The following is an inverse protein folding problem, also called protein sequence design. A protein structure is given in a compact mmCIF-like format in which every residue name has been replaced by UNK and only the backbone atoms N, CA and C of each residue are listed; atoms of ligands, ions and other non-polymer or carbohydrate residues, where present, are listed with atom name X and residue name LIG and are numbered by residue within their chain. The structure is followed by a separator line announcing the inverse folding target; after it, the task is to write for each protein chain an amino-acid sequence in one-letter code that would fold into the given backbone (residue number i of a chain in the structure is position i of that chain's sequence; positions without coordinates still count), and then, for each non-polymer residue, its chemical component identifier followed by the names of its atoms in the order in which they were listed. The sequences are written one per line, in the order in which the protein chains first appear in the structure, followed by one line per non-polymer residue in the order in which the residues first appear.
data_IF_225335023917
#
_entry.id   IF_225335023917
#
_cell.length_a   1.000
_cell.length_b   1.000
_cell.length_c   1.000
_cell.angle_alpha   90.00
_cell.angle_beta   90.00
_cell.angle_gamma   90.00
#
_symmetry.space_group_name_H-M   'P 1'
#
loop_
_entity.id
_entity.type
_entity.pdbx_description
1 polymer ?
#
# COMPACT_ATOMS: atom_id res chain seq x y z
N UNK A 1 27.03 -12.59 -14.74
CA UNK A 1 25.72 -12.10 -13.96
C UNK A 1 26.23 -11.10 -13.25
N UNK A 2 25.20 -9.93 -12.67
CA UNK A 2 25.79 -9.34 -11.86
C UNK A 2 26.13 -9.26 -10.32
N UNK A 3 25.75 -10.74 -10.02
CA UNK A 3 25.81 -10.99 -8.59
C UNK A 3 27.04 -12.13 -8.16
N UNK A 4 27.80 -12.18 -9.48
CA UNK A 4 28.87 -13.37 -9.83
C UNK A 4 30.19 -12.78 -8.83
N UNK A 5 30.22 -11.38 -8.90
CA UNK A 5 31.42 -10.80 -8.64
C UNK A 5 31.64 -11.27 -7.24
N UNK A 6 30.26 -11.32 -6.51
CA UNK A 6 30.35 -11.10 -4.71
C UNK A 6 30.58 -12.89 -4.21
N UNK A 7 30.88 -13.33 -4.97
CA UNK A 7 30.73 -14.93 -4.24
C UNK A 7 29.84 -15.91 -3.60
N UNK A 8 28.68 -14.77 -3.74
CA UNK A 8 27.85 -15.36 -3.11
C UNK A 8 26.83 -16.88 -3.64
N UNK A 9 26.20 -17.56 -3.23
CA UNK A 9 24.84 -18.40 -3.52
C UNK A 9 24.10 -17.43 -3.71
N UNK A 10 22.95 -17.37 -5.23
CA UNK A 10 21.61 -17.01 -4.97
C UNK A 10 20.57 -17.94 -5.81
N UNK A 11 19.59 -17.50 -5.86
CA UNK A 11 18.75 -17.89 -6.62
C UNK A 11 17.57 -16.94 -6.64
N UNK A 12 16.63 -16.75 -7.65
CA UNK A 12 15.72 -15.76 -8.76
C UNK A 12 14.40 -16.54 -8.55
N UNK A 13 13.41 -15.85 -8.09
CA UNK A 13 12.09 -16.34 -7.83
C UNK A 13 11.36 -15.29 -8.72
N UNK A 14 10.64 -16.12 -9.79
CA UNK A 14 9.87 -14.97 -11.12
C UNK A 14 8.48 -15.61 -9.79
N UNK A 15 7.85 -14.54 -9.72
CA UNK A 15 5.87 -14.67 -9.47
C UNK A 15 5.37 -14.61 -10.64
N UNK A 16 4.71 -15.03 -11.16
CA UNK A 16 3.49 -15.14 -12.35
C UNK A 16 2.05 -14.20 -11.56
N UNK A 17 1.72 -13.25 -11.56
CA UNK A 17 0.40 -12.82 -10.88
C UNK A 17 -0.69 -13.06 -12.19
N UNK A 18 -0.99 -13.76 -12.50
CA UNK A 18 -1.51 -14.28 -14.04
C UNK A 18 -1.52 -13.18 -15.38
N UNK A 19 0.45 -13.20 -15.32
CA UNK A 19 0.64 -12.34 -17.13
C UNK A 19 -0.16 -13.90 -18.11
N UNK A 20 0.61 -13.41 -18.92
CA UNK A 20 0.31 -13.37 -20.66
C UNK A 20 0.89 -15.28 -20.79
N UNK A 21 0.28 -15.81 -21.52
CA UNK A 21 0.37 -17.36 -21.56
C UNK A 21 1.63 -17.19 -21.72
N UNK A 22 2.37 -16.37 -23.03
CA UNK A 22 3.66 -16.44 -23.07
C UNK A 22 4.63 -16.13 -22.24
N UNK A 23 4.38 -15.40 -21.00
CA UNK A 23 5.28 -14.43 -19.54
C UNK A 23 5.92 -16.29 -18.83
N UNK A 24 4.93 -16.74 -18.49
CA UNK A 24 4.44 -17.92 -17.71
C UNK A 24 5.41 -19.32 -18.69
N UNK A 25 5.46 -19.48 -19.91
CA UNK A 25 6.26 -20.44 -20.62
C UNK A 25 7.64 -19.71 -20.97
N UNK A 26 8.00 -18.59 -20.98
CA UNK A 26 9.46 -18.13 -20.60
C UNK A 26 9.87 -18.17 -19.41
N UNK A 27 9.08 -18.05 -18.22
CA UNK A 27 9.56 -18.74 -17.12
C UNK A 27 10.27 -20.05 -16.59
N UNK A 28 9.13 -20.65 -17.58
CA UNK A 28 9.26 -22.55 -17.26
C UNK A 28 10.40 -22.78 -18.28
N UNK A 29 11.30 -22.38 -19.67
CA UNK A 29 12.22 -22.37 -19.58
C UNK A 29 13.25 -21.86 -18.96
N UNK A 30 13.05 -20.70 -18.48
CA UNK A 30 14.59 -20.13 -17.71
C UNK A 30 14.61 -21.26 -16.47
N UNK A 31 13.66 -21.30 -15.88
CA UNK A 31 13.80 -22.61 -14.76
C UNK A 31 14.37 -23.76 -15.59
N UNK A 32 13.67 -24.38 -16.71
CA UNK A 32 14.32 -25.39 -17.32
C UNK A 32 15.92 -25.33 -17.76
N UNK A 33 16.34 -24.19 -17.57
CA UNK A 33 17.87 -23.77 -18.54
C UNK A 33 18.79 -23.69 -17.20
N UNK A 34 18.01 -23.61 -15.84
CA UNK A 34 18.75 -22.81 -14.52
C UNK A 34 18.03 -23.26 -13.20
N UNK A 35 17.86 -25.02 -13.65
CA UNK A 35 17.29 -25.45 -12.45
C UNK A 35 17.34 -25.33 -10.61
N UNK A 36 18.90 -25.10 -10.63
CA UNK A 36 19.23 -24.58 -8.99
C UNK A 36 19.29 -23.59 -8.94
N UNK A 37 19.02 -22.32 -9.62
CA UNK A 37 19.50 -20.98 -9.65
C UNK A 37 18.00 -20.29 -9.91
N UNK A 38 16.71 -20.46 -10.72
CA UNK A 38 15.81 -20.36 -10.81
C UNK A 38 14.21 -20.99 -10.25
N UNK A 39 13.67 -20.01 -10.15
CA UNK A 39 11.83 -20.47 -9.86
C UNK A 39 10.90 -19.97 -9.82
N UNK A 40 9.84 -20.60 -10.48
CA UNK A 40 8.59 -20.08 -11.08
C UNK A 40 7.46 -19.97 -9.63
N UNK A 41 6.46 -19.01 -9.94
CA UNK A 41 5.40 -19.37 -9.10
C UNK A 41 4.43 -18.87 -9.45
N UNK A 42 3.61 -19.37 -9.38
CA UNK A 42 1.95 -18.95 -10.55
C UNK A 42 1.50 -19.03 -9.41
N UNK A 43 0.64 -17.92 -9.64
CA UNK A 43 -0.26 -17.50 -8.71
C UNK A 43 -2.14 -17.58 -9.78
N UNK A 44 -2.91 -18.63 -8.73
CA UNK A 44 -4.08 -18.92 -9.26
C UNK A 44 -4.84 -17.96 -10.01
N UNK A 45 -4.61 -16.49 -9.35
CA UNK A 45 -5.58 -15.32 -10.10
C UNK A 45 -4.78 -14.21 -10.13
N UNK A 46 -5.19 -13.11 -10.36
CA UNK A 46 -4.52 -11.73 -9.88
C UNK A 46 -4.58 -11.58 -8.70
N UNK A 47 -3.41 -10.90 -8.07
CA UNK A 47 -3.86 -10.77 -6.76
C UNK A 47 -3.28 -9.32 -6.78
N UNK A 48 -2.21 -9.14 -7.36
CA UNK A 48 -2.04 -7.40 -7.54
C UNK A 48 -0.08 -7.47 -7.03
N UNK A 49 0.41 -6.81 -7.75
CA UNK A 49 1.85 -6.61 -7.42
C UNK A 49 2.80 -6.69 -5.97
N UNK A 50 1.49 -6.21 -5.02
CA UNK A 50 2.38 -6.24 -3.47
C UNK A 50 2.07 -7.74 -2.83
N UNK A 51 0.72 -8.71 -3.64
CA UNK A 51 0.76 -9.72 -2.96
C UNK A 51 1.51 -10.80 -4.05
N UNK A 52 1.60 -10.70 -5.27
CA UNK A 52 2.84 -11.31 -5.97
C UNK A 52 4.68 -11.11 -4.98
N UNK A 53 4.54 -9.97 -4.95
CA UNK A 53 6.28 -9.79 -4.15
C UNK A 53 6.12 -10.55 -2.71
N UNK A 54 4.81 -10.34 -1.91
CA UNK A 54 4.97 -10.97 -0.52
C UNK A 54 5.14 -12.75 -0.78
N UNK A 55 4.30 -13.07 -1.86
CA UNK A 55 5.03 -14.40 -2.61
C UNK A 55 6.12 -15.11 -2.70
N UNK A 56 7.26 -14.01 -3.42
CA UNK A 56 8.29 -14.23 -3.35
C UNK A 56 8.99 -14.48 -2.28
N UNK A 57 8.66 -13.68 -1.29
CA UNK A 57 9.61 -12.90 -0.51
C UNK A 57 9.56 -14.19 0.58
N UNK A 58 7.84 -15.00 1.15
CA UNK A 58 7.61 -16.17 1.36
C UNK A 58 8.51 -17.26 1.30
N UNK A 59 8.43 -17.45 -0.20
CA UNK A 59 9.13 -18.63 -0.75
C UNK A 59 11.08 -18.18 -1.23
N UNK A 60 11.60 -17.32 -0.38
CA UNK A 60 12.41 -16.92 -0.68
C UNK A 60 13.54 -17.65 0.78
N UNK A 61 14.52 -18.60 -0.20
CA UNK A 61 15.93 -18.89 0.94
C UNK A 61 17.06 -18.36 1.22
N UNK A 62 17.07 -17.22 0.70
CA UNK A 62 18.57 -15.89 1.19
C UNK A 62 18.20 -15.58 1.93
N UNK A 63 19.61 -15.26 2.98
CA UNK A 63 19.32 -14.59 4.44
C UNK A 63 18.72 -13.08 3.81
N UNK A 64 19.54 -12.47 2.84
CA UNK A 64 18.95 -11.23 2.38
C UNK A 64 18.16 -11.19 0.65
N UNK A 65 17.48 -10.65 1.25
CA UNK A 65 15.69 -10.91 0.24
C UNK A 65 15.88 -9.60 -1.15
N UNK A 66 16.06 -9.70 -1.97
CA UNK A 66 15.98 -8.53 -2.70
C UNK A 66 15.14 -8.76 -3.96
N UNK A 67 14.01 -7.28 -3.91
CA UNK A 67 13.38 -6.95 -4.69
C UNK A 67 13.25 -6.17 -6.04
N UNK A 68 12.84 -6.50 -7.28
CA UNK A 68 13.49 -5.27 -7.98
C UNK A 68 12.38 -6.22 -9.14
N UNK A 69 12.00 -4.51 -9.96
CA UNK A 69 10.52 -4.63 -10.57
C UNK A 69 10.76 -4.88 -11.94
N UNK A 70 10.28 -5.89 -13.04
CA UNK A 70 10.60 -6.24 -14.05
C UNK A 70 10.21 -4.98 -15.44
N UNK A 71 10.32 -3.64 -14.84
CA UNK A 71 10.62 -2.57 -15.73
C UNK A 71 11.89 -2.71 -16.32
N UNK A 72 12.75 -2.95 -16.02
CA UNK A 72 14.09 -3.06 -16.11
C UNK A 72 14.90 -1.52 -15.45
N UNK A 73 13.93 -0.55 -15.02
CA UNK A 73 14.17 0.76 -14.22
C UNK A 73 15.40 0.61 -13.44
N UNK A 74 15.50 -0.71 -12.60
CA UNK A 74 16.39 -0.73 -12.01
C UNK A 74 17.64 -1.76 -12.35
N UNK A 75 18.79 -1.29 -12.46
CA UNK A 75 20.00 -2.16 -12.87
C UNK A 75 20.11 -3.27 -11.85
N UNK A 76 20.01 -4.34 -12.01
CA UNK A 76 20.33 -5.65 -11.36
C UNK A 76 22.26 -5.43 -10.68
N UNK A 77 22.85 -4.74 -11.48
CA UNK A 77 24.39 -4.13 -11.01
C UNK A 77 24.25 -3.48 -9.87
N UNK A 78 23.40 -2.98 -9.56
CA UNK A 78 23.04 -2.09 -8.47
C UNK A 78 22.97 -2.86 -7.36
N UNK A 79 22.47 -4.26 -7.20
CA UNK A 79 22.51 -4.88 -5.95
C UNK A 79 23.72 -4.97 -5.03
N UNK A 80 24.73 -5.46 -5.89
CA UNK A 80 26.28 -5.72 -4.25
C UNK A 80 26.00 -4.45 -4.00
N UNK A 81 25.83 -3.01 -4.46
CA UNK A 81 25.90 -1.99 -3.53
C UNK A 81 25.06 -1.34 -2.47
N UNK A 82 23.66 -2.12 -2.64
CA UNK A 82 22.59 -2.67 -1.45
C UNK A 82 23.03 -3.19 -0.47
N UNK A 83 23.48 -4.50 -0.85
CA UNK A 83 24.22 -5.62 -0.18
C UNK A 83 25.21 -5.37 1.05
N UNK A 84 26.34 -4.08 -0.11
CA UNK A 84 27.14 -3.73 1.05
C UNK A 84 26.55 -2.79 1.95
N UNK A 85 25.63 -2.11 1.75
CA UNK A 85 25.26 -1.40 2.35
C UNK A 85 24.71 -2.04 3.83
N UNK A 86 23.80 -2.85 3.13
CA UNK A 86 22.57 -3.72 4.77
C UNK A 86 23.78 -4.50 5.40
N UNK A 87 24.64 -4.95 4.72
CA UNK A 87 26.39 -5.46 6.02
C UNK A 87 26.81 -4.62 6.86
N UNK A 88 26.77 -3.63 6.60
CA UNK A 88 26.75 -2.27 7.60
C UNK A 88 26.01 -2.51 9.21
N UNK A 89 25.19 -3.14 9.14
CA UNK A 89 24.00 -3.70 9.79
C UNK A 89 22.39 -3.37 9.99
N UNK A 90 22.24 -2.60 8.52
CA UNK A 90 20.53 -2.07 8.35
C UNK A 90 19.89 -3.16 7.69
N UNK A 91 18.71 -3.23 8.30
CA UNK A 91 17.84 -4.62 8.02
C UNK A 91 17.24 -4.18 6.56
N UNK A 92 16.77 -3.60 6.40
CA UNK A 92 16.26 -2.28 4.96
C UNK A 92 17.36 -1.27 4.60
N UNK A 93 17.28 -1.75 3.63
CA UNK A 93 18.57 -0.86 2.43
C UNK A 93 17.58 -0.53 0.79
N UNK A 94 17.41 0.90 1.16
CA UNK A 94 16.63 0.63 -0.34
C UNK A 94 17.50 1.52 -1.11
N UNK A 95 17.30 1.44 -2.70
CA UNK A 95 17.86 2.33 -4.27
C UNK A 95 16.88 3.21 -3.88
N UNK A 96 17.31 4.43 -4.22
CA UNK A 96 16.68 5.66 -4.34
C UNK A 96 18.05 5.78 -5.82
N UNK A 97 16.81 6.75 -7.02
CA UNK A 97 16.82 7.12 -7.81
C UNK A 97 18.03 8.40 -7.74
N UNK A 98 19.24 8.73 -8.50
CA UNK A 98 19.62 9.89 -8.31
C UNK A 98 18.27 11.29 -8.67
N UNK A 99 17.95 12.07 -8.20
CA UNK A 99 17.29 13.12 -8.84
C UNK A 99 17.51 13.65 -9.68
N UNK A 100 17.01 13.57 -10.98
CA UNK A 100 16.25 14.81 -11.81
C UNK A 100 15.71 14.20 -12.63
N UNK A 101 14.51 15.26 -12.20
CA UNK A 101 13.39 15.95 -13.05
C UNK A 101 12.69 16.93 -12.51
N UNK A 102 13.18 18.03 -12.53
CA UNK A 102 12.69 19.17 -13.65
C UNK A 102 11.36 19.83 -13.95
N UNK A 103 9.79 19.04 -12.88
CA UNK A 103 8.94 19.77 -12.97
C UNK A 103 7.83 19.91 -12.23
N UNK A 104 7.07 20.40 -11.93
CA UNK A 104 6.99 20.85 -10.69
C UNK A 104 5.08 20.75 -10.14
N UNK A 105 4.50 19.90 -11.70
CA UNK A 105 3.46 19.57 -11.32
C UNK A 105 3.41 18.05 -11.11
N UNK A 106 4.25 17.27 -11.27
CA UNK A 106 4.37 15.94 -10.95
C UNK A 106 4.99 15.70 -9.47
N UNK A 107 5.85 16.61 -9.35
CA UNK A 107 5.87 16.82 -7.90
C UNK A 107 4.83 17.46 -6.67
N UNK A 108 4.18 18.14 -7.01
CA UNK A 108 2.84 18.76 -6.46
C UNK A 108 2.15 17.17 -6.03
N UNK A 109 1.68 16.49 -6.98
CA UNK A 109 0.76 15.34 -6.32
C UNK A 109 1.58 14.04 -5.72
N UNK A 110 2.75 14.04 -5.95
CA UNK A 110 3.76 12.89 -5.27
C UNK A 110 4.13 13.51 -3.98
N UNK A 111 4.18 14.92 -3.12
CA UNK A 111 4.42 15.84 -2.13
C UNK A 111 3.35 15.59 -1.44
N UNK A 112 1.67 15.85 -1.95
CA UNK A 112 0.65 15.49 -1.11
C UNK A 112 0.21 14.31 -0.97
N UNK A 113 0.61 13.36 -1.92
CA UNK A 113 0.22 11.96 -1.83
C UNK A 113 1.35 11.63 -0.25
N UNK A 114 2.80 11.83 -0.77
CA UNK A 114 3.60 11.67 0.54
C UNK A 114 3.62 11.92 1.89
N UNK A 115 2.84 13.06 1.78
CA UNK A 115 2.52 14.08 3.01
C UNK A 115 1.41 13.56 3.51
N UNK A 116 0.29 13.02 3.03
CA UNK A 116 -0.77 11.89 3.06
C UNK A 116 -0.49 10.80 3.93
N UNK A 117 0.33 9.98 3.08
CA UNK A 117 1.38 8.83 3.53
C UNK A 117 1.89 8.62 5.00
N UNK A 118 2.72 9.87 5.25
CA UNK A 118 2.83 10.07 5.94
C UNK A 118 2.06 10.67 7.34
N UNK A 119 1.21 11.39 7.19
CA UNK A 119 0.14 11.35 7.86
C UNK A 119 -0.59 10.39 8.72
N UNK A 120 -0.54 9.30 7.56
CA UNK A 120 -1.30 7.95 7.88
C UNK A 120 -0.52 7.00 8.35
N UNK A 121 0.16 6.78 8.01
CA UNK A 121 1.73 6.15 8.52
C UNK A 121 3.05 6.50 9.11
N UNK A 122 2.91 7.49 10.11
CA UNK A 122 4.56 8.12 10.43
C UNK A 122 5.66 7.61 10.57
N UNK A 123 5.72 6.19 10.71
CA UNK A 123 7.25 5.37 10.27
C UNK A 123 7.45 5.20 9.04
N UNK A 124 6.86 5.66 7.53
CA UNK A 124 6.65 5.46 6.52
C UNK A 124 7.83 6.09 5.89
N UNK A 125 9.41 5.58 5.64
CA UNK A 125 10.22 6.28 4.90
C UNK A 125 9.76 7.62 4.10
N UNK A 126 10.48 8.23 3.57
CA UNK A 126 9.86 9.28 2.38
C UNK A 126 10.62 8.46 0.98
N UNK A 127 11.57 8.25 1.17
CA UNK A 127 11.78 7.31 -0.12
C UNK A 127 11.76 5.92 -0.09
N UNK A 128 11.08 5.20 -0.19
CA UNK A 128 11.03 4.01 -0.15
C UNK A 128 11.06 3.79 -1.61
N UNK A 129 11.03 2.58 -2.06
CA UNK A 129 10.88 2.11 -3.84
C UNK A 129 10.67 0.74 -3.84
N UNK A 130 10.16 0.16 -4.93
CA UNK A 130 10.32 -1.07 -4.95
C UNK A 130 11.85 -1.96 -5.05
N UNK A 131 12.87 -1.21 -5.32
CA UNK A 131 13.98 -2.04 -4.72
C UNK A 131 14.40 -1.82 -3.82
N UNK A 132 14.77 -2.68 -3.29
CA UNK A 132 14.85 -3.26 -1.86
C UNK A 132 15.90 -4.61 -1.49
N UNK A 133 16.57 -4.15 -0.57
CA UNK A 133 16.90 -5.54 0.18
C UNK A 133 16.89 -5.30 1.39
N UNK A 134 16.13 -6.46 2.02
CA UNK A 134 15.54 -6.75 3.03
C UNK A 134 15.84 -7.96 4.26
N UNK A 135 16.59 -7.92 5.33
CA UNK A 135 17.06 -8.64 6.07
C UNK A 135 16.33 -9.94 6.41
N UNK A 136 16.35 -11.39 6.32
CA UNK A 136 15.20 -12.62 6.87
C UNK A 136 14.26 -12.33 7.70
N UNK A 137 14.74 -11.64 9.04
CA UNK A 137 14.15 -11.25 10.23
C UNK A 137 13.14 -10.64 10.14
N UNK A 138 13.09 -9.36 9.02
CA UNK A 138 12.36 -8.56 8.26
C UNK A 138 11.10 -9.38 7.37
N UNK A 139 11.46 -10.19 6.54
CA UNK A 139 10.77 -10.86 5.87
C UNK A 139 9.99 -12.07 6.50
N UNK A 140 10.50 -12.61 7.33
CA UNK A 140 9.72 -13.77 8.25
C UNK A 140 8.42 -12.90 8.88
N UNK A 141 8.91 -11.07 9.24
CA UNK A 141 7.55 -10.65 9.71
C UNK A 141 6.54 -10.58 8.42
N UNK A 142 7.19 -10.00 7.57
CA UNK A 142 5.94 -10.02 6.55
C UNK A 142 5.30 -10.67 6.62
N UNK A 143 5.74 -12.14 6.43
CA UNK A 143 4.52 -12.96 6.33
C UNK A 143 3.36 -13.48 7.31
N UNK A 144 3.57 -12.92 7.99
CA UNK A 144 2.67 -12.65 9.69
C UNK A 144 1.81 -11.87 9.00
N UNK A 145 1.41 -11.03 8.30
CA UNK A 145 0.57 -10.25 7.80
C UNK A 145 -0.41 -10.77 6.62
N UNK A 146 -1.76 -10.53 7.31
CA UNK A 146 -2.55 -11.65 6.81
C UNK A 146 -3.57 -10.20 6.30
N UNK A 147 -3.74 -9.67 5.50
CA UNK A 147 -4.34 -8.35 4.90
C UNK A 147 -4.45 -8.44 3.70
N UNK A 148 -5.42 -8.04 3.55
CA UNK A 148 -5.96 -8.48 1.74
C UNK A 148 -5.85 -6.58 0.88
N UNK A 149 -5.28 -5.35 1.84
CA UNK A 149 -5.09 -4.36 1.64
C UNK A 149 -3.24 -4.38 1.59
N UNK A 150 -2.63 -4.91 0.86
CA UNK A 150 -0.92 -5.03 1.23
C UNK A 150 -0.25 -3.85 0.50
N UNK A 151 0.35 -3.34 1.51
CA UNK A 151 1.19 -2.28 1.33
C UNK A 151 2.52 -2.79 1.93
N UNK A 152 3.75 -3.27 1.55
CA UNK A 152 5.15 -3.69 2.05
C UNK A 152 5.02 -2.78 2.82
N UNK A 153 5.84 -1.34 2.28
CA UNK A 153 6.70 -0.86 2.94
C UNK A 153 5.95 -0.18 4.49
N UNK A 154 4.47 -0.59 4.18
CA UNK A 154 3.40 0.23 5.57
C UNK A 154 4.20 -0.87 6.47
N UNK A 155 4.29 -1.90 5.97
CA UNK A 155 4.71 -3.68 7.07
C UNK A 155 5.98 -3.12 7.63
N UNK A 156 6.87 -3.15 6.39
CA UNK A 156 8.22 -3.28 6.78
C UNK A 156 8.32 -1.84 7.90
N UNK A 157 7.85 -0.64 7.80
CA UNK A 157 7.93 0.54 9.09
C UNK A 157 7.19 0.24 10.28
N UNK A 158 6.48 -1.04 10.26
CA UNK A 158 6.07 -1.50 11.52
C UNK A 158 6.74 -2.26 12.09
N UNK A 159 7.15 -3.11 10.81
CA UNK A 159 8.61 -3.98 11.63
C UNK A 159 9.46 -3.44 12.03
N UNK A 160 10.29 -2.69 11.30
CA UNK A 160 11.33 -2.01 12.01
C UNK A 160 11.78 -0.59 11.49
N UNK A 161 12.39 0.08 12.32
CA UNK A 161 13.17 1.44 12.08
C UNK A 161 14.44 1.75 11.61
N UNK A 162 15.32 0.84 11.58
CA UNK A 162 16.93 0.16 11.33
C UNK A 162 16.35 0.18 9.37
N UNK A 163 16.53 1.28 8.89
CA UNK A 163 16.65 1.08 7.12
C UNK A 163 17.73 2.45 6.58
N UNK A 164 18.25 1.91 5.50
CA UNK A 164 19.54 3.06 4.65
C UNK A 164 18.81 2.99 3.31
N UNK A 165 19.41 4.33 3.12
CA UNK A 165 19.39 4.27 1.44
C UNK A 165 20.64 4.44 0.58
N UNK A 166 20.59 4.24 -0.75
CA UNK A 166 21.77 4.17 -1.74
C UNK A 166 21.16 4.68 -2.71
N UNK A 167 22.48 5.57 -2.88
CA UNK A 167 21.61 5.89 -4.52
C UNK A 167 22.18 5.12 -5.69
N UNK A 168 21.22 4.76 -6.22
CA UNK A 168 21.38 4.10 -7.54
C UNK A 168 21.10 4.68 -9.40
N UNK A 169 21.63 4.72 -9.96
CA UNK A 169 22.22 4.65 -11.39
C UNK A 169 20.37 4.44 -12.33
N UNK A 170 19.81 5.36 -12.82
CA UNK A 170 18.51 5.05 -13.71
C UNK A 170 18.97 5.13 -14.73
N UNK A 171 18.57 3.79 -15.60
CA UNK A 171 18.82 3.62 -16.87
C UNK A 171 16.96 3.93 -17.24
N UNK A 172 17.15 4.92 -18.50
CA UNK A 172 16.04 5.56 -19.46
C UNK A 172 14.98 4.25 -20.04
N UNK A 173 14.15 4.53 -19.67
CA UNK A 173 13.14 3.53 -19.83
C UNK A 173 12.96 2.67 -21.29
N UNK A 174 13.06 1.57 -21.48
CA UNK A 174 13.03 0.69 -22.57
C UNK A 174 11.17 0.44 -22.44
N UNK A 175 10.47 1.18 -22.86
CA UNK A 175 9.40 1.12 -23.37
C UNK A 175 8.43 0.95 -22.15
N UNK A 176 7.26 1.92 -22.44
CA UNK A 176 6.04 1.70 -21.75
C UNK A 176 5.62 3.14 -21.00
N UNK A 177 4.10 3.39 -21.81
CA UNK A 177 3.20 4.13 -21.04
C UNK A 177 2.84 4.64 -19.58
N UNK A 178 2.96 4.84 -18.39
CA UNK A 178 2.21 4.25 -17.60
C UNK A 178 1.12 5.09 -17.49
N UNK A 179 0.30 3.75 -16.99
CA UNK A 179 -1.01 2.34 -17.22
C UNK A 179 -1.63 3.43 -16.21
N UNK A 180 -0.94 4.26 -15.05
CA UNK A 180 -1.66 4.66 -14.01
C UNK A 180 -2.95 5.97 -14.67
N UNK A 181 -4.33 5.79 -14.32
CA UNK A 181 -5.28 6.71 -14.35
C UNK A 181 -4.92 7.64 -13.51
N UNK A 182 -5.05 8.77 -13.30
CA UNK A 182 -5.41 9.63 -12.05
C UNK A 182 -6.73 9.22 -10.91
N UNK A 183 -7.65 8.52 -11.95
CA UNK A 183 -8.58 7.71 -10.76
C UNK A 183 -8.15 6.79 -9.97
N UNK A 184 -7.12 5.67 -10.85
CA UNK A 184 -6.68 4.86 -9.75
C UNK A 184 -6.00 5.27 -8.84
N UNK A 185 -4.86 6.54 -9.24
CA UNK A 185 -4.04 6.76 -8.27
C UNK A 185 -5.46 7.42 -6.83
N UNK A 186 -6.11 8.34 -7.27
CA UNK A 186 -7.05 8.87 -6.13
C UNK A 186 -7.70 7.49 -5.57
N UNK A 187 -7.68 6.56 -5.78
CA UNK A 187 -8.72 5.23 -5.34
C UNK A 187 -7.31 4.31 -4.45
N UNK A 188 -6.21 4.37 -4.67
CA UNK A 188 -5.46 3.55 -4.33
C UNK A 188 -5.27 4.51 -3.10
N UNK A 189 -4.96 5.46 -3.05
CA UNK A 189 -4.82 6.88 -2.00
C UNK A 189 -6.02 7.00 -0.58
N UNK A 190 -7.18 6.28 -1.29
CA UNK A 190 -8.41 6.56 -0.66
C UNK A 190 -8.51 5.08 0.45
N UNK A 191 -8.08 4.27 -0.31
CA UNK A 191 -7.61 2.63 0.12
C UNK A 191 -7.13 2.33 1.35
N UNK A 192 -5.57 3.19 0.71
CA UNK A 192 -4.53 3.61 1.80
C UNK A 192 -4.83 4.20 3.20
N UNK A 193 -5.44 5.05 2.71
CA UNK A 193 -5.69 6.02 4.08
C UNK A 193 -6.97 5.37 5.34
N UNK A 194 -7.79 4.71 4.36
CA UNK A 194 -8.69 4.13 4.92
C UNK A 194 -8.35 2.87 5.91
N UNK A 195 -7.04 2.34 5.22
CA UNK A 195 -6.75 1.32 5.88
C UNK A 195 -5.94 1.30 6.76
N UNK A 196 -4.91 2.28 6.96
CA UNK A 196 -3.96 2.56 7.75
C UNK A 196 -4.46 3.69 8.81
N UNK A 197 -5.16 4.49 8.56
CA UNK A 197 -5.75 5.57 9.35
C UNK A 197 -7.09 5.58 9.98
N UNK A 198 -7.06 5.43 11.05
CA UNK A 198 -8.53 6.08 12.12
C UNK A 198 -9.35 7.51 11.48
N UNK A 199 -8.28 8.45 11.16
CA UNK A 199 -8.54 9.75 10.71
C UNK A 199 -10.08 9.64 9.89
N UNK A 200 -10.44 9.29 8.73
CA UNK A 200 -12.40 9.29 8.77
C UNK A 200 -13.10 8.98 9.83
N UNK A 201 -12.90 8.19 10.50
CA UNK A 201 -13.91 7.91 11.65
C UNK A 201 -13.46 8.85 12.34
N UNK A 202 -12.35 9.47 12.95
CA UNK A 202 -12.24 10.60 13.97
C UNK A 202 -13.09 11.73 12.92
N UNK A 203 -12.86 11.99 12.14
CA UNK A 203 -13.34 13.00 11.43
C UNK A 203 -15.19 13.02 11.40
N UNK A 204 -15.76 11.50 10.98
CA UNK A 204 -16.75 11.54 11.10
C UNK A 204 -18.03 11.51 12.38
N UNK A 205 -16.45 11.32 13.62
CA UNK A 205 -17.39 11.33 14.92
C UNK A 205 -17.21 13.10 15.47
N UNK A 206 -16.07 14.03 15.17
CA UNK A 206 -16.37 15.06 15.20
C UNK A 206 -17.79 16.01 14.49
N UNK A 207 -17.93 14.96 13.41
CA UNK A 207 -18.76 16.48 12.38
C UNK A 207 -19.88 15.41 13.28
N UNK A 208 -20.53 14.33 13.82
CA UNK A 208 -21.80 13.90 14.71
C UNK A 208 -21.44 15.02 15.80
N UNK A 209 -20.87 14.83 16.57
CA UNK A 209 -20.57 15.22 17.96
C UNK A 209 -21.09 16.96 17.69
N UNK A 210 -20.17 17.61 16.79
CA UNK A 210 -20.64 19.26 15.97
C UNK A 210 -22.17 19.11 15.93
N UNK A 211 -22.69 18.48 15.04
CA UNK A 211 -23.99 18.18 14.52
C UNK A 211 -25.05 17.90 15.46
N UNK A 212 -25.06 17.33 16.59
CA UNK A 212 -25.41 17.06 18.14
C UNK A 212 -25.17 18.12 18.85
N UNK A 213 -24.60 18.91 19.39
CA UNK A 213 -24.02 19.66 19.85
C UNK A 213 -25.06 21.28 19.42
N UNK A 214 -24.84 21.31 18.07
CA UNK A 214 -25.84 22.03 17.56
C UNK A 214 -27.05 22.59 16.85
N UNK A 215 -27.14 21.21 17.10
CA UNK A 215 -29.09 20.42 17.01
C UNK A 215 -29.38 20.61 18.36
N UNK A 216 -28.46 20.44 19.60
CA UNK A 216 -29.01 20.43 21.00
C UNK A 216 -29.48 21.62 21.42
N UNK A 217 -28.02 22.90 21.07
CA UNK A 217 -28.65 24.15 20.97
C UNK A 217 -29.39 24.76 20.59
N UNK A 218 -29.81 24.22 19.20
CA UNK A 218 -31.10 25.20 18.24
C UNK A 218 -32.83 24.29 18.91
N UNK A 219 -32.49 23.19 19.13
CA UNK A 219 -33.61 22.86 19.69
C UNK A 219 -34.10 23.17 21.28
N UNK A 220 -33.22 23.85 22.13
CA UNK A 220 -33.02 24.81 23.08
C UNK A 220 -33.83 25.83 22.61
N UNK A 221 -32.92 26.34 21.89
CA UNK A 221 -33.43 27.78 20.94
C UNK A 221 -35.47 27.86 20.70
N UNK A 222 -35.34 26.77 20.05
CA UNK A 222 -37.04 26.93 19.78
C UNK A 222 -37.78 26.60 21.04
N UNK A 223 -37.54 25.93 22.09
CA UNK A 223 -38.07 25.57 23.17
C UNK A 223 -38.57 27.12 23.98
N UNK A 224 -37.44 27.68 23.86
CA UNK A 224 -37.38 29.05 24.40
C UNK A 224 -38.84 29.86 23.98
N UNK A 225 -38.25 30.22 22.56
CA UNK A 225 -39.08 30.66 21.89
C UNK A 225 -40.42 30.35 21.81
N UNK A 226 -40.88 28.97 21.84
CA UNK A 226 -42.16 28.48 21.58
C UNK A 226 -43.02 29.08 23.64
N UNK A 227 -42.00 28.72 24.37
CA UNK A 227 -42.45 29.35 25.91
C UNK A 227 -42.74 30.23 26.15
N UNK A 228 -41.95 31.39 25.51
CA UNK A 228 -42.51 32.82 25.06
C UNK A 228 -43.42 33.45 24.47
N UNK A 229 -43.94 32.17 23.76
CA UNK A 229 -45.20 32.84 22.54
C UNK A 229 -44.64 33.29 21.47
N UNK A 230 -43.34 33.46 21.14
CA UNK A 230 -42.62 33.96 20.16
C UNK A 230 -42.76 33.53 18.88
N UNK A 231 -43.41 32.08 19.01
CA UNK A 231 -43.31 31.71 17.34
C UNK A 231 -44.45 30.97 16.88
N UNK A 232 -44.91 31.90 16.01
CA UNK A 232 -46.18 32.30 15.65
C UNK A 232 -45.77 30.95 14.15
N UNK A 233 -46.57 29.98 13.55
CA UNK A 233 -45.85 28.37 13.52
C UNK A 233 -45.90 28.49 11.61
N UNK A 234 -45.01 28.39 10.85
CA UNK A 234 -44.71 27.01 9.90
C UNK A 234 -43.44 26.78 10.14
N UNK A 235 -43.43 25.66 10.69
CA UNK A 235 -41.92 25.38 11.01
C UNK A 235 -41.72 23.75 10.31
N UNK A 236 -42.54 23.75 9.02
CA UNK A 236 -42.23 22.29 8.37
C UNK A 236 -40.92 22.54 7.54
N UNK A 237 -40.08 23.59 7.04
CA UNK A 237 -39.27 23.92 6.02
C UNK A 237 -38.35 23.66 6.71
N UNK A 238 -38.30 24.45 8.50
CA UNK A 238 -36.79 23.98 9.26
C UNK A 238 -36.83 22.16 9.65
N UNK A 239 -38.17 21.74 10.47
CA UNK A 239 -38.15 20.43 10.77
C UNK A 239 -37.73 19.55 9.80
N UNK A 240 -38.17 19.77 8.49
CA UNK A 240 -37.94 18.47 7.20
C UNK A 240 -36.52 18.94 7.35
N UNK A 241 -35.88 20.17 6.49
CA UNK A 241 -34.45 20.57 6.31
C UNK A 241 -33.36 19.56 7.08
N UNK A 242 -33.65 19.71 8.63
CA UNK A 242 -33.32 19.26 9.69
C UNK A 242 -33.19 17.91 9.40
N UNK A 243 -34.27 16.96 9.76
CA UNK A 243 -34.38 15.74 9.63
C UNK A 243 -33.16 15.20 8.42
N UNK A 244 -33.78 15.63 7.01
CA UNK A 244 -32.91 15.47 5.71
C UNK A 244 -31.68 15.43 6.17
N UNK A 245 -31.18 16.87 6.71
CA UNK A 245 -29.64 16.51 7.36
C UNK A 245 -28.79 15.42 8.23
N UNK A 246 -30.07 15.53 9.25
CA UNK A 246 -29.31 14.49 10.29
C UNK A 246 -29.68 13.17 9.58
N UNK A 247 -30.82 12.58 9.03
CA UNK A 247 -30.59 11.15 8.05
C UNK A 247 -29.51 11.37 7.18
N UNK A 248 -29.11 12.35 6.15
CA UNK A 248 -28.07 12.42 5.22
C UNK A 248 -26.51 11.85 6.26
N UNK A 249 -26.38 12.73 7.01
CA UNK A 249 -25.38 12.84 8.44
C UNK A 249 -24.90 11.22 8.50
N UNK A 250 -26.64 10.74 8.93
CA UNK A 250 -26.15 9.27 9.93
C UNK A 250 -26.19 8.36 8.71
N UNK A 251 -26.37 8.44 7.15
CA UNK A 251 -26.04 7.62 6.35
C UNK A 251 -25.12 7.79 5.88
N UNK A 252 -24.32 8.71 5.78
CA UNK A 252 -22.57 8.99 5.64
C UNK A 252 -22.05 8.36 6.94
N UNK A 253 -21.78 8.77 8.11
CA UNK A 253 -21.72 8.00 9.42
C UNK A 253 -21.29 6.55 9.53
N UNK A 254 -23.05 5.89 8.78
CA UNK A 254 -23.45 4.72 8.29
C UNK A 254 -22.23 4.08 7.82
N UNK A 255 -22.66 4.50 6.56
CA UNK A 255 -21.23 4.50 5.54
C UNK A 255 -20.01 4.10 5.73
N UNK A 256 -19.09 4.91 6.73
CA UNK A 256 -18.00 5.18 7.00
C UNK A 256 -18.22 3.83 7.75
N UNK A 257 -19.37 3.63 9.15
CA UNK A 257 -18.85 2.28 9.77
C UNK A 257 -18.96 0.91 8.95
N UNK A 258 -19.11 1.46 7.31
CA UNK A 258 -19.94 0.15 6.90
C UNK A 258 -18.14 0.10 6.44
N UNK A 259 -17.73 0.41 5.89
CA UNK A 259 -16.38 0.92 5.14
C UNK A 259 -15.05 -0.19 6.12
N UNK A 260 -15.66 0.33 7.20
CA UNK A 260 -14.22 -0.17 8.27
C UNK A 260 -14.68 -1.91 8.57
N UNK A 261 -16.67 -1.94 8.93
CA UNK A 261 -17.10 -3.16 8.95
C UNK A 261 -16.38 -4.52 8.17
N UNK A 262 -16.52 -3.83 6.99
CA UNK A 262 -16.32 -4.90 5.54
C UNK A 262 -15.00 -5.00 6.21
N UNK A 263 -13.94 -4.01 6.26
CA UNK A 263 -12.52 -4.46 6.14
C UNK A 263 -12.08 -5.59 7.77
N UNK A 264 -12.90 -5.17 8.69
CA UNK A 264 -12.72 -6.35 9.58
C UNK A 264 -13.30 -7.58 9.40
N UNK A 265 -14.54 -7.96 8.75
CA UNK A 265 -14.82 -9.30 8.21
C UNK A 265 -13.94 -9.36 6.85
N UNK A 266 -13.42 -9.10 6.17
CA UNK A 266 -12.23 -9.20 5.05
C UNK A 266 -11.09 -9.72 6.08
N UNK A 267 -10.35 -9.30 7.14
CA UNK A 267 -9.31 -10.02 8.18
C UNK A 267 -10.05 -10.68 8.87
N UNK A 268 -11.50 -10.93 8.90
CA UNK A 268 -11.59 -12.41 10.48
C UNK A 268 -11.71 -12.90 9.01
N UNK A 269 -12.59 -12.93 7.72
CA UNK A 269 -12.60 -14.18 6.86
C UNK A 269 -11.51 -14.96 6.35
N UNK A 270 -10.24 -14.44 6.85
CA UNK A 270 -8.72 -15.17 7.01
C UNK A 270 -8.56 -15.94 5.66
N UNK A 271 -8.59 -15.25 4.54
CA UNK A 271 -8.82 -15.50 2.84
C UNK A 271 -7.31 -15.13 2.80
N UNK A 272 -6.31 -16.16 2.36
CA UNK A 272 -5.37 -16.39 2.16
C UNK A 272 -4.97 -14.55 1.04
N UNK A 273 -3.32 -14.34 1.58
CA UNK A 273 -3.51 -13.18 0.84
C UNK A 273 -2.66 -13.58 -0.69
N UNK A 274 -2.24 -14.74 -1.13
CA UNK A 274 -1.90 -14.94 -2.45
C UNK A 274 -2.55 -16.38 -2.71
N UNK A 275 -2.73 -17.19 -3.48
CA UNK A 275 -3.00 -19.10 -3.51
C UNK A 275 -2.05 -19.14 -4.60
N UNK A 276 -1.23 -20.05 -4.86
CA UNK A 276 -0.22 -20.65 -5.28
C UNK A 276 -1.02 -21.43 -6.49
N UNK A 277 -1.46 -21.28 -7.54
CA UNK A 277 -1.48 -22.62 -8.76
C UNK A 277 -0.75 -23.91 -8.72
N UNK A 278 0.72 -23.05 -9.07
CA UNK A 278 1.95 -24.10 -9.77
C UNK A 278 3.08 -23.20 -9.64
N UNK A 279 4.25 -24.30 -9.45
CA UNK A 279 5.65 -24.06 -8.94
C UNK A 279 6.38 -24.94 -10.09
N UNK A 280 6.94 -24.10 -10.44
CA UNK A 280 8.57 -24.84 -11.55
C UNK A 280 10.04 -24.65 -10.81
N UNK A 281 11.03 -25.34 -11.26
CA UNK A 281 12.66 -25.34 -10.50
C UNK A 281 12.05 -25.53 -9.34
N UNK A 282 13.67 -25.88 -8.35
CA UNK A 282 13.93 -26.09 -7.18
C UNK A 282 13.94 -25.27 -5.93
#
# INVERSE_FOLDING_TARGET
MALEPLGKSYEIIFVDDRGSPANWAAIDRLCAENPSKVRGIRLSRNFGQHAATLCGIAHARGEWIVTIDEDLEQPPESVPALLQKAEEGHQVVYGVNETRSHAWWRNLTSEVGRSLFKFAIPSLNREYTSFRVIHRTVANGLERFQSPFTFIDGYISWITHNYATVVVPHDARFHGKSSYSVRMLVAHMINIFVTFSDLPLRIATWLGLSASLGGAAWGVSILIAKLTGALSVSGYASIMAGMTFLGGLQLLILGIFGEYLARINFKTASMPLFLVEEEVGN
#
